data_IF_252571829525
#
_entry.id   IF_252571829525
#
_cell.length_a   1.000
_cell.length_b   1.000
_cell.length_c   1.000
_cell.angle_alpha   90.00
_cell.angle_beta   90.00
_cell.angle_gamma   90.00
#
_symmetry.space_group_name_H-M   'P 1'
#
loop_
_entity.id
_entity.type
_entity.pdbx_description
1 polymer ?
#
# COMPACT_ATOMS: atom_id res chain seq x y z
N UNK A 1 -14.45 3.55 -3.46
CA UNK A 1 -13.86 5.03 -2.74
C UNK A 1 -11.96 4.12 -2.64
N UNK A 2 -12.44 2.72 -2.49
CA UNK A 2 -10.81 1.98 -2.25
C UNK A 2 -10.20 2.02 -3.80
N UNK A 3 -11.12 1.61 -4.93
CA UNK A 3 -10.66 2.24 -6.24
C UNK A 3 -9.91 3.42 -7.13
N UNK A 4 -10.81 4.00 -6.61
CA UNK A 4 -10.75 5.80 -6.83
C UNK A 4 -9.44 6.68 -6.14
N UNK A 5 -9.12 5.86 -5.00
CA UNK A 5 -7.73 6.21 -4.06
C UNK A 5 -6.44 5.55 -5.07
N UNK A 6 -7.04 4.55 -5.36
CA UNK A 6 -5.46 3.73 -5.67
C UNK A 6 -5.01 4.30 -6.76
N UNK A 7 -6.67 4.35 -7.91
CA UNK A 7 -6.65 5.24 -9.29
C UNK A 7 -5.18 6.30 -9.10
N UNK A 8 -6.02 7.39 -8.38
CA UNK A 8 -5.04 8.83 -8.04
C UNK A 8 -3.46 8.35 -7.08
N UNK A 9 -3.53 7.76 -6.43
CA UNK A 9 -1.83 7.32 -5.94
C UNK A 9 -1.64 6.50 -6.64
N UNK A 10 -1.72 6.05 -7.83
CA UNK A 10 -1.01 4.81 -9.33
C UNK A 10 -0.78 3.38 -8.43
N UNK A 11 -1.52 3.50 -7.52
CA UNK A 11 -0.97 1.87 -6.87
C UNK A 11 -1.88 0.60 -7.74
N UNK A 12 -1.48 -0.22 -7.81
CA UNK A 12 -1.50 -1.52 -8.84
C UNK A 12 -1.35 -2.71 -8.22
N UNK A 13 -1.22 -2.68 -7.16
CA UNK A 13 -1.39 -3.88 -6.43
C UNK A 13 -2.89 -3.91 -6.11
N UNK A 14 -3.16 -4.90 -6.82
CA UNK A 14 -4.47 -6.13 -6.66
C UNK A 14 -4.81 -6.29 -5.33
N UNK A 15 -3.66 -6.96 -5.00
CA UNK A 15 -4.11 -7.62 -3.30
C UNK A 15 -4.14 -6.68 -2.13
N UNK A 16 -3.57 -5.40 -2.39
CA UNK A 16 -3.49 -4.29 -1.61
C UNK A 16 -5.04 -3.68 -1.17
N UNK A 17 -5.57 -3.86 0.19
CA UNK A 17 -6.74 -3.36 0.32
C UNK A 17 -6.67 -2.16 1.23
N UNK A 18 -7.57 -1.68 1.18
CA UNK A 18 -7.75 0.05 2.01
C UNK A 18 -8.41 -0.35 2.91
N UNK A 19 -7.91 -0.42 4.66
CA UNK A 19 -8.47 -0.53 5.34
C UNK A 19 -8.95 0.47 5.85
N UNK A 20 -8.52 2.03 6.42
CA UNK A 20 -8.89 2.85 6.93
C UNK A 20 -8.19 4.23 5.87
N UNK A 21 -9.08 5.37 6.04
CA UNK A 21 -8.70 6.67 5.39
C UNK A 21 -8.97 7.98 6.68
N UNK A 22 -8.07 8.31 6.92
CA UNK A 22 -8.14 9.29 7.76
C UNK A 22 -7.42 10.97 7.75
N UNK A 23 -7.42 11.86 8.32
CA UNK A 23 -6.56 13.44 7.92
C UNK A 23 -6.17 13.46 8.77
N UNK A 24 -4.57 13.60 9.24
CA UNK A 24 -3.94 14.08 10.34
C UNK A 24 -3.35 15.29 9.90
N UNK A 25 -2.80 16.03 10.76
CA UNK A 25 -1.85 17.37 10.99
C UNK A 25 -0.53 16.47 11.09
N UNK A 26 0.69 16.57 10.34
CA UNK A 26 1.78 15.97 9.83
C UNK A 26 2.64 17.49 9.65
N UNK A 27 3.67 17.69 10.40
CA UNK A 27 4.26 19.15 10.13
C UNK A 27 3.82 20.24 10.23
N UNK A 28 2.56 20.43 10.75
CA UNK A 28 2.02 21.50 10.52
C UNK A 28 1.05 21.66 9.25
N UNK A 29 0.44 20.86 8.37
CA UNK A 29 0.33 20.45 6.72
C UNK A 29 -0.90 18.93 7.14
N UNK A 30 -2.05 19.73 6.76
CA UNK A 30 -2.78 18.30 6.87
C UNK A 30 -2.80 17.43 5.42
N UNK A 31 -2.71 16.22 5.98
CA UNK A 31 -2.13 15.02 5.37
C UNK A 31 -3.18 14.35 5.20
N UNK A 32 -3.82 13.61 3.86
CA UNK A 32 -4.83 12.19 4.25
C UNK A 32 -3.82 10.99 4.39
N UNK A 33 -3.85 10.25 5.55
CA UNK A 33 -3.33 8.97 5.79
C UNK A 33 -4.57 7.81 5.22
N UNK A 34 -3.83 6.57 4.97
CA UNK A 34 -4.48 5.46 4.29
C UNK A 34 -3.97 4.66 4.78
N UNK A 35 -4.87 3.80 5.79
CA UNK A 35 -4.38 2.56 5.90
C UNK A 35 -4.38 1.75 4.76
N UNK A 36 -3.95 0.59 4.71
CA UNK A 36 -3.87 -0.34 3.69
C UNK A 36 -2.94 -1.97 4.49
N UNK A 37 -3.77 -3.06 3.84
CA UNK A 37 -2.61 -4.00 4.26
C UNK A 37 -3.23 -5.29 2.90
N UNK A 38 -1.83 -5.68 2.44
CA UNK A 38 -1.66 -6.52 1.46
C UNK A 38 -2.01 -7.91 1.79
N UNK A 39 -3.10 -8.52 1.55
CA UNK A 39 -3.86 -9.68 1.53
C UNK A 39 -3.93 -10.75 0.19
N UNK A 40 -3.42 -11.90 0.18
CA UNK A 40 -3.06 -12.44 1.01
C UNK A 40 -1.35 -12.10 1.67
N UNK A 41 -1.29 -11.92 3.29
CA UNK A 41 -0.39 -11.41 3.85
C UNK A 41 0.98 -12.27 3.41
N UNK A 42 2.07 -11.57 3.03
CA UNK A 42 3.27 -12.68 1.94
C UNK A 42 3.74 -12.97 3.76
N UNK A 43 4.69 -14.04 3.78
CA UNK A 43 5.24 -15.12 4.46
C UNK A 43 6.86 -15.23 4.05
N UNK A 44 7.13 -15.65 5.25
CA UNK A 44 8.46 -16.12 5.11
C UNK A 44 8.72 -17.37 4.35
N UNK A 45 9.67 -17.30 3.37
CA UNK A 45 9.98 -19.22 2.61
C UNK A 45 10.38 -19.84 3.62
N UNK A 46 9.43 -20.63 3.12
CA UNK A 46 9.52 -21.93 4.18
C UNK A 46 10.71 -23.18 3.91
N UNK A 47 11.62 -22.41 2.86
CA UNK A 47 12.87 -23.45 2.79
C UNK A 47 14.15 -22.27 3.51
N UNK A 48 14.30 -21.20 3.08
CA UNK A 48 15.61 -20.70 3.67
C UNK A 48 15.26 -19.18 5.06
N UNK A 49 13.76 -19.05 5.29
CA UNK A 49 13.34 -18.15 5.96
C UNK A 49 13.66 -16.33 5.40
N UNK A 50 14.42 -16.09 4.64
CA UNK A 50 14.70 -15.31 4.51
C UNK A 50 14.48 -14.52 3.05
N UNK A 51 13.68 -14.94 2.27
CA UNK A 51 13.08 -14.68 1.18
C UNK A 51 11.26 -14.24 1.37
N UNK A 52 10.57 -13.15 1.14
CA UNK A 52 9.68 -13.43 1.29
C UNK A 52 8.39 -14.04 0.02
N UNK A 53 7.91 -14.38 -0.16
CA UNK A 53 6.44 -15.10 -0.74
C UNK A 53 5.24 -15.14 -0.58
N UNK A 54 4.29 -14.83 -1.36
CA UNK A 54 3.21 -15.01 -1.72
C UNK A 54 2.12 -16.27 -1.11
N UNK A 55 0.77 -16.11 -1.21
CA UNK A 55 -0.07 -17.14 -0.76
C UNK A 55 0.50 -18.86 -1.83
N UNK A 56 0.50 -18.54 -3.06
CA UNK A 56 1.33 -19.96 -3.87
C UNK A 56 2.78 -20.04 -3.86
N UNK A 57 3.55 -19.33 -2.40
CA UNK A 57 4.93 -20.33 -2.50
C UNK A 57 6.23 -18.97 -3.76
N UNK A 58 5.15 -18.29 -4.44
CA UNK A 58 6.50 -17.41 -5.66
C UNK A 58 6.83 -16.23 -4.61
N UNK A 59 8.19 -16.10 -4.77
CA UNK A 59 9.26 -14.94 -4.21
C UNK A 59 7.98 -13.90 -4.73
N UNK A 60 8.22 -12.46 -3.88
CA UNK A 60 7.48 -11.22 -4.16
C UNK A 60 8.42 -10.73 -3.41
N UNK A 61 8.48 -9.31 -4.20
CA UNK A 61 9.58 -7.86 -3.47
C UNK A 61 8.79 -7.27 -2.48
N UNK A 62 8.36 -7.04 -1.83
CA UNK A 62 7.82 -6.42 -0.79
C UNK A 62 8.42 -4.76 -0.32
N UNK A 63 7.88 -3.89 -1.13
CA UNK A 63 8.04 -2.56 -1.36
C UNK A 63 7.62 -1.90 -0.21
N UNK A 64 8.27 -2.12 1.04
CA UNK A 64 7.90 -0.82 1.89
C UNK A 64 8.51 0.16 1.27
N UNK A 65 7.63 1.33 1.00
CA UNK A 65 7.95 2.92 0.67
C UNK A 65 6.80 3.53 1.43
N UNK A 66 7.23 4.49 1.32
CA UNK A 66 6.21 5.92 1.54
C UNK A 66 6.60 6.25 0.45
N UNK A 67 5.21 6.67 -0.46
CA UNK A 67 4.77 7.07 -1.61
C UNK A 67 4.50 8.41 -1.22
N UNK A 68 5.24 9.78 -1.93
CA UNK A 68 4.73 11.25 -2.16
C UNK A 68 3.99 11.66 -3.39
N UNK A 69 2.43 11.83 -3.70
CA UNK A 69 2.43 12.28 -4.87
C UNK A 69 1.65 13.26 -4.69
N UNK A 70 1.62 14.49 -5.87
CA UNK A 70 1.20 15.90 -5.59
C UNK A 70 -0.15 15.49 -6.27
N UNK A 71 -1.38 15.74 -5.90
CA UNK A 71 -2.89 15.77 -6.50
C UNK A 71 -3.14 17.47 -6.89
N UNK A 72 -3.23 17.32 -8.03
CA UNK A 72 -3.99 18.66 -8.38
C UNK A 72 -5.27 18.31 -8.36
N UNK A 73 -6.39 18.90 -8.23
CA UNK A 73 -7.40 18.82 -8.57
C UNK A 73 -7.78 20.30 -9.28
N UNK A 74 -8.08 20.38 -10.47
CA UNK A 74 -8.12 20.58 -11.98
C UNK A 74 -9.92 21.40 -11.57
N UNK A 75 -10.40 22.06 -11.75
CA UNK A 75 -11.57 23.31 -11.08
C UNK A 75 -12.31 22.92 -12.00
#
# INVERSE_FOLDING_TARGET
MNDSIKKMLRIIEKDLMITEVSYETLQKKKTLVVDAVLSPTPRACRSCDSTVVDGNGKAIMVKNGKKETIVRFEQ
#
